data_IF_424444309183
#
_entry.id   IF_424444309183
#
_cell.length_a   1.000
_cell.length_b   1.000
_cell.length_c   1.000
_cell.angle_alpha   90.00
_cell.angle_beta   90.00
_cell.angle_gamma   90.00
#
_symmetry.space_group_name_H-M   'P 1'
#
loop_
_entity.id
_entity.type
_entity.pdbx_description
1 polymer ?
#
# COMPACT_ATOMS: atom_id res chain seq x y z
N UNK A 1 -18.80 -19.44 13.48
CA UNK A 1 -19.90 -19.52 14.59
C UNK A 1 -19.16 -20.53 15.49
N UNK A 2 -19.09 -20.03 17.03
CA UNK A 2 -18.03 -20.88 17.77
C UNK A 2 -19.05 -22.60 18.06
N UNK A 3 -18.52 -23.35 17.79
CA UNK A 3 -19.31 -24.83 18.45
C UNK A 3 -18.81 -25.25 19.39
N UNK A 4 -18.22 -24.69 20.34
CA UNK A 4 -17.71 -24.88 21.67
C UNK A 4 -18.39 -24.03 22.59
N UNK A 5 -19.19 -24.46 23.63
CA UNK A 5 -19.86 -23.47 24.86
C UNK A 5 -18.72 -22.95 25.55
N UNK A 6 -18.02 -23.54 25.82
CA UNK A 6 -16.59 -22.95 26.87
C UNK A 6 -15.31 -22.17 26.92
N UNK A 7 -15.58 -21.94 24.66
CA UNK A 7 -14.87 -20.97 24.48
C UNK A 7 -15.28 -19.90 23.72
N UNK A 8 -16.67 -19.68 23.92
CA UNK A 8 -17.33 -18.46 23.80
C UNK A 8 -16.74 -17.30 24.68
N UNK A 9 -16.63 -16.36 24.01
CA UNK A 9 -16.20 -15.19 24.84
C UNK A 9 -17.23 -14.72 26.08
N UNK A 10 -16.73 -14.31 27.07
CA UNK A 10 -17.47 -14.05 28.27
C UNK A 10 -17.81 -12.64 28.00
N UNK A 11 -17.23 -11.55 27.73
CA UNK A 11 -17.15 -10.37 27.26
C UNK A 11 -17.52 -10.40 25.43
N UNK A 12 -17.78 -9.73 24.54
CA UNK A 12 -18.19 -9.27 23.19
C UNK A 12 -17.91 -8.05 22.97
N UNK A 13 -17.46 -7.62 22.23
CA UNK A 13 -17.77 -6.18 21.59
C UNK A 13 -18.24 -6.22 19.81
N UNK A 14 -19.27 -5.15 19.99
CA UNK A 14 -19.70 -5.49 18.29
C UNK A 14 -19.62 -4.49 17.49
N UNK A 15 -18.41 -4.96 16.11
CA UNK A 15 -18.14 -4.46 15.20
C UNK A 15 -19.20 -4.46 13.87
N UNK A 16 -19.25 -3.38 13.32
CA UNK A 16 -20.24 -3.43 12.25
C UNK A 16 -21.51 -4.52 12.04
N UNK A 17 -21.75 -4.60 13.13
CA UNK A 17 -22.92 -5.57 13.60
C UNK A 17 -22.85 -7.08 13.92
N UNK A 18 -21.53 -7.24 14.14
CA UNK A 18 -20.51 -8.59 14.28
C UNK A 18 -20.11 -8.80 15.67
N UNK A 19 -20.99 -9.99 16.29
CA UNK A 19 -20.10 -9.90 17.72
C UNK A 19 -18.75 -10.23 17.79
N UNK A 20 -17.87 -9.70 18.32
CA UNK A 20 -16.06 -10.16 18.34
C UNK A 20 -16.04 -10.06 19.60
N UNK A 21 -14.55 -11.17 19.28
CA UNK A 21 -14.00 -11.06 20.62
C UNK A 21 -12.93 -10.37 21.03
N UNK A 22 -12.95 -9.30 22.32
CA UNK A 22 -12.34 -8.59 22.63
C UNK A 22 -10.98 -8.73 22.12
N UNK A 23 -9.90 -8.02 21.28
CA UNK A 23 -8.48 -8.01 21.57
C UNK A 23 -7.67 -8.91 22.80
N UNK A 24 -7.73 -7.92 23.89
CA UNK A 24 -7.16 -8.25 24.95
C UNK A 24 -7.62 -9.70 25.35
N UNK A 25 -8.75 -9.91 25.69
CA UNK A 25 -8.75 -11.25 26.28
C UNK A 25 -8.76 -12.42 25.28
N UNK A 26 -8.94 -11.94 23.91
CA UNK A 26 -8.19 -13.11 22.41
C UNK A 26 -6.65 -13.04 22.79
N UNK A 27 -5.84 -12.06 23.25
CA UNK A 27 -4.31 -12.28 23.21
C UNK A 27 -4.39 -12.95 24.97
N UNK A 28 -5.08 -13.17 25.96
CA UNK A 28 -4.88 -13.94 26.59
C UNK A 28 -5.31 -15.24 26.67
N UNK A 29 -5.90 -16.26 25.15
CA UNK A 29 -6.26 -16.96 25.13
C UNK A 29 -5.21 -17.61 24.19
N UNK A 30 -5.11 -16.90 23.56
CA UNK A 30 -4.04 -17.61 22.07
C UNK A 30 -3.01 -18.17 22.45
N UNK A 31 -2.84 -19.39 21.97
CA UNK A 31 -1.53 -19.89 22.29
C UNK A 31 0.13 -19.48 21.37
N UNK A 32 0.98 -19.79 22.04
CA UNK A 32 2.14 -19.64 21.48
C UNK A 32 2.53 -19.23 19.97
N UNK A 33 2.09 -20.34 19.09
CA UNK A 33 2.01 -20.22 17.52
C UNK A 33 1.22 -19.36 16.81
N UNK A 34 0.16 -18.57 17.78
CA UNK A 34 -0.06 -17.39 16.67
C UNK A 34 0.81 -16.19 17.17
N UNK A 35 2.13 -16.20 17.73
CA UNK A 35 3.28 -14.77 17.57
C UNK A 35 4.17 -15.38 16.45
N UNK A 36 4.22 -16.71 16.70
CA UNK A 36 5.03 -17.26 15.76
C UNK A 36 4.90 -17.59 14.16
N UNK A 37 3.00 -18.11 14.18
CA UNK A 37 2.82 -18.21 12.70
C UNK A 37 2.05 -16.48 12.38
N UNK A 38 2.43 -15.59 13.14
CA UNK A 38 1.32 -14.38 12.93
C UNK A 38 2.13 -12.99 13.43
N UNK A 39 3.52 -12.89 13.17
CA UNK A 39 4.09 -11.96 14.44
C UNK A 39 3.67 -11.22 14.02
N UNK A 40 3.50 -10.04 12.84
CA UNK A 40 2.83 -8.64 12.83
C UNK A 40 1.67 -8.55 13.28
N UNK A 41 0.73 -9.76 13.21
CA UNK A 41 -0.38 -9.35 13.83
C UNK A 41 -0.62 -9.47 15.39
N UNK A 42 -0.01 -10.15 15.73
CA UNK A 42 0.50 -9.83 17.00
C UNK A 42 1.07 -9.08 17.49
N UNK A 43 2.07 -8.25 17.20
CA UNK A 43 2.42 -6.90 17.47
C UNK A 43 1.89 -6.05 17.49
N UNK A 44 0.96 -5.76 16.62
CA UNK A 44 -0.53 -4.59 16.45
C UNK A 44 -1.60 -5.03 16.78
N UNK A 45 -1.38 -6.08 18.07
CA UNK A 45 -2.28 -6.81 18.72
C UNK A 45 -1.88 -5.52 20.11
N UNK A 46 -0.85 -6.70 20.42
CA UNK A 46 -0.49 -5.82 21.78
C UNK A 46 -0.01 -4.14 21.47
N UNK A 47 0.43 -3.65 20.70
CA UNK A 47 0.22 -2.18 20.43
C UNK A 47 -1.42 -1.63 20.76
N UNK A 48 -2.11 -2.41 20.00
CA UNK A 48 -4.16 -1.69 20.27
C UNK A 48 -4.13 -1.68 22.13
N UNK A 49 -3.19 -2.65 22.40
CA UNK A 49 -3.53 -2.95 24.24
C UNK A 49 -3.29 -1.38 24.86
N UNK A 50 -4.08 -0.54 25.04
CA UNK A 50 -3.67 0.94 26.09
C UNK A 50 -2.82 0.62 27.39
N UNK A 51 -3.06 -0.43 27.88
CA UNK A 51 -2.68 -0.69 29.56
C UNK A 51 -3.08 -2.24 29.65
N UNK A 52 -2.16 -2.62 30.37
CA UNK A 52 -2.09 -4.52 31.24
C UNK A 52 -3.89 -4.21 31.86
N UNK A 53 -4.15 -3.17 32.65
CA UNK A 53 -5.23 -3.21 32.92
C UNK A 53 -6.09 -4.31 32.42
N UNK A 54 -6.45 -4.39 30.98
CA UNK A 54 -7.04 -4.76 29.70
C UNK A 54 -7.44 -6.55 29.99
N UNK A 55 -5.87 -6.68 30.73
CA UNK A 55 -5.76 -7.98 30.82
C UNK A 55 -5.62 -8.93 32.26
N UNK A 56 -5.72 -8.15 32.73
CA UNK A 56 -5.61 -8.57 34.54
C UNK A 56 -6.79 -9.60 34.95
N UNK A 57 -7.88 -8.47 34.00
CA UNK A 57 -8.98 -9.36 34.85
C UNK A 57 -9.32 -10.67 34.35
N UNK A 58 -8.62 -11.16 32.92
CA UNK A 58 -8.89 -12.49 32.56
C UNK A 58 -7.46 -13.57 32.65
N UNK A 59 -6.59 -12.86 32.44
CA UNK A 59 -5.46 -13.08 33.34
C UNK A 59 -5.26 -13.69 34.79
N UNK A 60 -6.53 -13.33 35.81
CA UNK A 60 -6.25 -13.62 37.10
C UNK A 60 -7.69 -14.31 37.25
N UNK A 61 -8.79 -14.64 36.48
CA UNK A 61 -9.89 -15.36 36.85
C UNK A 61 -9.13 -16.51 36.93
N UNK A 62 -10.57 -17.27 37.28
CA UNK A 62 -10.59 -18.61 37.62
C UNK A 62 -8.98 -19.33 38.05
N UNK A 63 -8.79 -20.49 37.56
CA UNK A 63 -7.50 -20.93 37.89
C UNK A 63 -6.04 -20.01 37.54
N UNK A 64 -6.04 -19.11 36.85
CA UNK A 64 -5.45 -17.95 36.85
C UNK A 64 -4.30 -18.28 35.58
N UNK A 65 -4.05 -17.65 34.48
CA UNK A 65 -3.87 -17.94 33.20
C UNK A 65 -2.15 -17.87 33.69
N UNK A 66 -1.37 -18.52 34.39
CA UNK A 66 0.13 -17.96 34.65
C UNK A 66 0.94 -18.38 33.47
N UNK A 67 0.20 -19.48 32.45
CA UNK A 67 1.65 -19.57 31.01
C UNK A 67 0.94 -18.51 30.20
N UNK A 68 -0.31 -18.23 29.83
CA UNK A 68 -0.57 -16.91 29.26
C UNK A 68 0.22 -15.42 29.48
N UNK A 69 -0.08 -15.47 31.00
CA UNK A 69 0.16 -14.18 31.57
C UNK A 69 1.87 -14.26 31.32
N UNK A 70 2.58 -15.22 31.80
CA UNK A 70 4.38 -14.97 30.83
C UNK A 70 4.76 -14.62 29.68
N UNK A 71 4.20 -15.48 29.27
CA UNK A 71 4.24 -15.24 27.83
C UNK A 71 3.74 -13.67 27.60
N UNK A 72 2.55 -13.28 27.93
CA UNK A 72 2.43 -11.59 27.63
C UNK A 72 3.29 -10.81 28.08
N UNK A 73 3.66 -11.28 29.25
CA UNK A 73 4.92 -10.11 30.01
C UNK A 73 5.59 -10.18 29.37
N UNK A 74 6.49 -11.32 29.05
CA UNK A 74 7.30 -11.15 27.83
C UNK A 74 7.27 -10.36 26.74
N UNK A 75 6.62 -10.73 26.18
CA UNK A 75 5.93 -10.38 24.68
C UNK A 75 5.83 -8.72 24.48
N UNK A 76 5.26 -8.46 25.78
CA UNK A 76 5.16 -6.59 25.83
C UNK A 76 6.45 -6.26 26.13
N UNK A 77 7.75 -6.48 26.91
CA UNK A 77 8.90 -6.67 26.90
C UNK A 77 9.55 -6.88 25.80
N UNK A 78 9.45 -7.69 24.83
CA UNK A 78 9.62 -7.53 23.28
C UNK A 78 9.41 -6.56 22.70
N UNK A 79 8.27 -6.00 22.82
CA UNK A 79 8.10 -4.83 21.98
C UNK A 79 8.09 -3.72 22.50
N UNK A 80 9.33 -3.56 23.39
CA UNK A 80 9.59 -2.08 24.24
C UNK A 80 8.41 -1.74 24.50
N UNK A 81 7.71 -2.55 25.75
CA UNK A 81 6.47 -1.85 26.50
C UNK A 81 7.08 -2.72 28.08
N UNK A 82 8.07 -2.27 28.77
CA UNK A 82 8.46 -2.84 29.48
C UNK A 82 7.47 -2.34 31.65
N UNK A 83 6.93 -1.55 30.97
CA UNK A 83 5.84 -1.17 31.99
C UNK A 83 4.44 -1.96 32.25
N UNK A 84 4.16 -2.40 31.23
CA UNK A 84 3.00 -3.30 30.71
C UNK A 84 3.22 -4.94 31.48
N UNK A 85 4.32 -5.26 31.18
CA UNK A 85 5.11 -6.12 31.25
C UNK A 85 5.45 -6.48 33.10
N UNK A 86 5.93 -5.35 33.72
CA UNK A 86 5.94 -5.41 35.38
C UNK A 86 4.88 -4.87 35.75
N UNK A 87 3.70 -4.88 35.36
CA UNK A 87 2.82 -4.54 36.02
C UNK A 87 1.73 -5.84 36.00
N UNK A 88 2.14 -6.71 35.08
CA UNK A 88 1.27 -8.21 34.85
C UNK A 88 2.26 -9.00 35.89
N UNK A 89 3.45 -8.68 36.00
CA UNK A 89 4.56 -9.82 37.09
C UNK A 89 4.26 -9.35 38.28
N UNK A 90 3.87 -7.93 38.53
CA UNK A 90 3.76 -7.07 39.95
C UNK A 90 2.22 -7.95 40.70
N UNK A 91 0.99 -8.14 39.57
CA UNK A 91 -0.31 -8.88 39.82
C UNK A 91 -0.32 -9.92 40.32
N UNK A 92 0.97 -10.88 39.56
CA UNK A 92 0.68 -12.41 39.57
C UNK A 92 1.25 -12.30 41.32
N UNK A 93 1.96 -11.36 41.45
CA UNK A 93 3.47 -11.57 42.42
C UNK A 93 2.94 -11.37 43.60
N UNK A 94 1.40 -10.61 43.56
CA UNK A 94 0.72 -10.26 44.60
C UNK A 94 0.02 -11.65 45.66
N UNK A 95 -0.25 -12.43 44.37
CA UNK A 95 -0.95 -13.78 44.73
C UNK A 95 0.50 -14.93 45.08
N UNK A 96 1.46 -14.37 45.67
CA UNK A 96 2.49 -15.41 45.59
C UNK A 96 2.68 -16.28 44.51
N UNK A 97 2.79 -15.91 42.86
CA UNK A 97 3.00 -16.37 41.85
C UNK A 97 4.35 -15.87 40.99
N UNK A 98 5.12 -16.91 40.76
CA UNK A 98 6.25 -16.54 40.09
C UNK A 98 6.57 -16.30 38.63
N UNK A 99 5.74 -15.94 37.96
CA UNK A 99 6.22 -15.77 36.28
C UNK A 99 7.60 -15.99 35.45
N UNK A 100 7.30 -16.99 34.89
CA UNK A 100 8.73 -17.86 34.36
C UNK A 100 8.53 -17.22 32.72
N UNK A 101 9.17 -15.53 32.38
CA UNK A 101 8.83 -14.78 31.35
C UNK A 101 9.65 -15.80 30.32
N UNK A 102 8.71 -15.85 28.98
CA UNK A 102 9.16 -16.19 27.75
C UNK A 102 8.81 -16.38 26.57
N UNK A 103 9.77 -15.42 25.79
CA UNK A 103 9.46 -14.40 24.78
C UNK A 103 8.62 -15.77 23.70
N UNK A 104 7.45 -15.22 23.08
CA UNK A 104 6.89 -16.42 21.91
C UNK A 104 7.36 -15.85 20.94
N UNK A 105 8.20 -14.91 20.41
CA UNK A 105 8.39 -14.15 19.01
C UNK A 105 9.81 -14.61 18.57
N UNK A 106 9.79 -15.38 17.32
CA UNK A 106 10.87 -15.84 17.02
C UNK A 106 11.80 -14.92 15.78
N UNK A 107 11.10 -13.49 16.15
CA UNK A 107 11.71 -12.62 15.16
C UNK A 107 12.83 -11.98 16.53
N UNK A 108 13.85 -11.40 15.90
CA UNK A 108 15.66 -10.49 16.32
C UNK A 108 15.06 -9.63 16.88
N UNK A 109 14.22 -8.75 16.61
CA UNK A 109 13.77 -7.23 17.15
C UNK A 109 12.32 -7.05 16.52
N UNK A 110 11.39 -5.51 16.64
CA UNK A 110 10.19 -5.64 16.84
C UNK A 110 10.10 -4.80 15.61
N UNK A 111 9.42 -5.23 14.80
CA UNK A 111 8.95 -4.40 13.43
C UNK A 111 7.98 -3.50 13.29
N UNK A 112 7.62 -3.09 14.87
CA UNK A 112 6.63 -1.93 15.11
C UNK A 112 7.63 -0.78 16.22
N UNK A 113 7.49 0.53 15.63
CA UNK A 113 8.35 1.57 16.80
C UNK A 113 7.45 1.59 17.85
N UNK A 114 7.85 1.60 19.21
CA UNK A 114 6.75 2.26 20.34
C UNK A 114 6.12 3.33 19.63
N UNK A 115 4.76 3.68 19.92
CA UNK A 115 4.16 4.99 20.16
C UNK A 115 3.02 4.89 20.18
N UNK A 116 2.00 6.29 20.26
CA UNK A 116 1.02 6.44 20.49
C UNK A 116 -0.11 6.11 19.47
N UNK A 117 0.65 5.85 18.05
CA UNK A 117 -0.39 5.41 17.20
C UNK A 117 -1.39 4.00 17.87
N UNK A 118 -2.65 3.62 17.56
CA UNK A 118 -3.53 2.80 17.98
C UNK A 118 -4.61 2.10 17.26
N UNK A 119 -4.44 2.72 15.42
CA UNK A 119 -4.85 2.38 14.52
C UNK A 119 -4.31 1.01 14.19
N UNK A 120 -4.58 0.09 13.84
CA UNK A 120 -4.65 -1.30 13.60
C UNK A 120 -3.87 -1.25 11.99
N UNK A 121 -4.72 -0.79 10.93
CA UNK A 121 -4.35 -0.18 9.96
C UNK A 121 -2.70 0.41 9.79
N UNK A 122 -2.78 1.87 10.32
CA UNK A 122 -1.71 2.46 10.18
C UNK A 122 -0.16 1.56 11.06
N UNK A 123 -0.41 0.67 11.83
CA UNK A 123 0.37 0.04 12.77
C UNK A 123 0.80 -1.27 11.50
N UNK A 124 0.04 -2.13 11.05
CA UNK A 124 -0.07 -2.49 9.40
C UNK A 124 0.93 -2.21 8.74
N UNK A 125 0.44 -0.93 8.27
CA UNK A 125 1.32 -0.27 7.04
C UNK A 125 2.85 -0.16 7.38
N UNK A 126 2.81 0.74 8.34
CA UNK A 126 4.25 0.83 9.48
C UNK A 126 5.00 -0.79 9.12
N UNK A 127 4.58 -1.73 9.66
CA UNK A 127 5.39 -3.15 10.14
C UNK A 127 5.41 -3.80 8.51
N UNK A 128 4.76 -3.55 7.69
CA UNK A 128 5.11 -3.56 6.25
C UNK A 128 6.08 -3.24 5.59
N UNK A 129 6.12 -1.47 6.17
CA UNK A 129 7.73 -1.09 5.34
C UNK A 129 8.66 -1.45 6.15
N UNK A 130 9.00 -1.85 7.35
CA UNK A 130 9.68 -1.65 8.03
C UNK A 130 10.18 -2.76 7.55
N UNK A 131 9.26 -3.91 7.63
CA UNK A 131 9.62 -5.50 7.36
C UNK A 131 10.34 -5.45 5.60
N UNK A 132 10.13 -5.24 4.94
CA UNK A 132 10.13 -4.73 3.82
C UNK A 132 11.01 -4.37 2.77
N UNK A 133 11.31 -2.75 3.35
CA UNK A 133 12.43 -2.26 3.45
C UNK A 133 13.93 -2.68 2.57
N UNK A 134 14.34 -3.67 3.78
CA UNK A 134 15.81 -4.33 3.17
C UNK A 134 15.20 -5.21 1.75
N UNK A 135 14.15 -6.01 1.49
CA UNK A 135 14.25 -6.76 0.85
C UNK A 135 14.23 -6.25 -0.81
N UNK A 136 13.19 -4.84 -0.44
CA UNK A 136 13.66 -4.24 -2.00
C UNK A 136 14.66 -3.62 -2.24
N UNK A 137 15.62 -2.91 -1.57
CA UNK A 137 16.89 -2.67 -1.21
C UNK A 137 17.68 -3.92 -2.04
N UNK A 138 17.58 -4.80 -1.83
CA UNK A 138 18.39 -6.14 -2.20
C UNK A 138 17.85 -6.48 -3.94
N UNK A 139 16.67 -6.66 -3.72
CA UNK A 139 16.17 -6.56 -4.97
C UNK A 139 16.52 -5.46 -6.36
N UNK A 140 16.83 -4.20 -6.13
CA UNK A 140 17.10 -2.98 -7.00
C UNK A 140 18.62 -2.92 -7.11
N UNK A 141 19.15 -2.59 -8.36
CA UNK A 141 20.08 -1.82 -8.72
C UNK A 141 20.55 -0.61 -8.04
N UNK A 142 21.43 -0.13 -7.70
CA UNK A 142 21.93 0.68 -6.86
C UNK A 142 21.08 2.31 -7.57
N UNK A 143 21.15 3.38 -6.89
CA UNK A 143 20.45 4.62 -7.82
C UNK A 143 21.54 5.30 -8.48
N UNK A 144 20.91 5.39 -10.27
CA UNK A 144 21.81 5.90 -10.80
C UNK A 144 22.63 7.53 -10.70
N UNK A 145 21.65 7.96 -9.77
CA UNK A 145 21.70 9.62 -9.15
C UNK A 145 20.95 10.87 -10.48
N UNK A 146 21.25 12.07 -10.02
CA UNK A 146 20.20 12.76 -10.47
C UNK A 146 21.21 13.98 -11.29
N UNK A 147 22.73 13.58 -11.06
CA UNK A 147 23.68 14.68 -11.70
C UNK A 147 23.94 14.44 -13.42
N UNK A 148 23.25 15.76 -13.90
CA UNK A 148 23.24 16.35 -15.37
C UNK A 148 21.90 15.70 -16.23
N UNK A 149 20.71 15.22 -15.47
CA UNK A 149 19.67 14.56 -15.97
C UNK A 149 18.45 15.60 -16.50
N UNK A 150 18.67 16.77 -15.60
CA UNK A 150 17.20 17.85 -15.66
C UNK A 150 16.38 17.91 -16.53
N UNK A 151 16.71 18.54 -17.88
CA UNK A 151 16.00 18.45 -18.75
C UNK A 151 16.45 16.92 -20.22
N UNK A 152 17.10 16.39 -19.67
CA UNK A 152 17.53 15.06 -20.64
C UNK A 152 16.22 13.91 -20.16
N UNK A 153 16.37 13.89 -18.78
CA UNK A 153 15.18 13.07 -17.92
C UNK A 153 13.74 13.19 -18.56
N UNK A 154 13.30 14.24 -18.25
CA UNK A 154 11.92 14.35 -19.06
C UNK A 154 11.95 14.41 -20.51
N UNK A 155 12.71 14.32 -21.41
CA UNK A 155 12.60 14.01 -23.10
C UNK A 155 12.54 12.43 -22.53
N UNK A 156 13.52 11.98 -21.90
CA UNK A 156 13.05 9.97 -22.18
C UNK A 156 12.14 10.00 -21.68
N UNK A 157 11.30 10.47 -20.64
CA UNK A 157 10.08 10.14 -20.18
C UNK A 157 8.95 10.02 -21.46
N UNK A 158 8.94 11.50 -22.10
CA UNK A 158 8.05 11.48 -23.51
C UNK A 158 8.68 10.59 -24.25
N UNK A 159 9.26 10.27 -24.43
CA UNK A 159 9.76 8.85 -25.35
C UNK A 159 9.28 7.64 -24.97
N UNK A 160 8.82 7.56 -23.79
CA UNK A 160 7.96 6.46 -23.33
C UNK A 160 6.73 6.44 -23.46
N UNK A 161 6.09 7.71 -23.46
CA UNK A 161 4.93 7.89 -23.38
C UNK A 161 3.40 7.06 -24.17
N UNK A 162 4.03 7.16 -24.96
CA UNK A 162 2.85 6.16 -26.15
C UNK A 162 2.48 4.74 -25.42
N UNK A 163 4.37 4.50 -25.28
CA UNK A 163 4.02 2.90 -24.90
C UNK A 163 3.62 2.31 -23.26
N UNK A 164 3.91 3.79 -22.22
CA UNK A 164 3.32 3.65 -20.80
C UNK A 164 1.82 3.70 -21.09
N UNK A 165 1.26 4.64 -21.85
CA UNK A 165 0.06 4.57 -22.02
C UNK A 165 -0.90 3.64 -22.54
N UNK A 166 -0.28 2.97 -23.67
CA UNK A 166 -0.73 1.95 -24.11
C UNK A 166 -1.19 0.41 -23.03
N UNK A 167 -0.21 0.12 -22.69
CA UNK A 167 0.01 -0.70 -21.54
C UNK A 167 -0.70 -0.05 -20.21
N UNK A 168 -0.68 0.65 -19.85
CA UNK A 168 -1.25 1.23 -19.11
C UNK A 168 -2.91 1.67 -18.66
N UNK A 169 -3.39 1.56 -19.94
CA UNK A 169 -5.28 1.20 -19.96
C UNK A 169 -5.18 0.17 -20.36
N UNK A 170 -4.41 -0.77 -20.91
CA UNK A 170 -4.59 -1.89 -21.42
C UNK A 170 -4.85 -2.67 -19.93
N UNK A 171 -4.37 -3.05 -19.26
CA UNK A 171 -3.45 -3.44 -18.03
C UNK A 171 -5.26 -3.40 -17.52
N UNK A 172 -6.23 -1.84 -17.73
CA UNK A 172 -7.32 -1.63 -16.77
C UNK A 172 -8.72 -2.35 -17.50
N UNK A 173 -8.49 -2.47 -18.97
CA UNK A 173 -9.02 -3.30 -19.97
C UNK A 173 -9.52 -2.08 -20.64
N UNK A 174 -9.20 -0.78 -21.26
CA UNK A 174 -9.24 -0.17 -21.99
C UNK A 174 -9.01 -0.99 -23.12
N UNK A 175 -9.98 -0.94 -24.36
CA UNK A 175 -9.08 -0.69 -25.63
C UNK A 175 -8.71 -0.03 -26.66
N UNK A 176 -6.98 0.14 -26.22
CA UNK A 176 -6.24 1.77 -27.42
C UNK A 176 -5.17 0.99 -28.12
N UNK A 177 -5.20 2.20 -29.24
CA UNK A 177 -4.28 1.73 -30.23
C UNK A 177 -3.11 3.23 -29.91
N UNK A 178 -1.99 2.84 -30.78
CA UNK A 178 -0.85 4.00 -30.43
C UNK A 178 -1.09 5.44 -31.56
N UNK A 179 -2.35 4.54 -32.58
CA UNK A 179 -2.97 6.01 -33.35
C UNK A 179 -3.63 6.80 -32.64
N UNK A 180 -4.79 5.95 -31.56
CA UNK A 180 -5.76 6.82 -30.47
C UNK A 180 -4.56 8.10 -29.52
N UNK A 181 -3.88 6.97 -28.95
CA UNK A 181 -2.81 7.78 -28.41
C UNK A 181 -2.21 8.90 -28.57
N UNK A 182 -1.63 8.48 -29.95
CA UNK A 182 -0.39 9.44 -30.18
C UNK A 182 -1.39 10.76 -30.91
N UNK A 183 -3.06 10.85 -31.60
CA UNK A 183 -4.22 11.64 -31.88
C UNK A 183 -4.66 12.76 -30.43
N UNK A 184 -4.43 12.18 -29.44
CA UNK A 184 -4.90 12.49 -28.11
C UNK A 184 -3.74 13.59 -27.69
N UNK A 185 -2.51 12.84 -27.79
CA UNK A 185 -1.47 13.71 -27.22
C UNK A 185 -1.49 14.96 -27.90
N UNK A 186 -1.45 14.97 -29.50
CA UNK A 186 -1.34 15.76 -30.23
C UNK A 186 -2.33 17.27 -30.03
N UNK A 187 -3.26 17.21 -29.13
CA UNK A 187 -4.05 18.49 -29.27
C UNK A 187 -5.53 18.60 -30.00
N UNK A 188 -5.36 17.48 -31.21
CA UNK A 188 -6.46 17.63 -32.41
C UNK A 188 -7.52 16.86 -31.60
N UNK A 189 -8.03 16.77 -30.32
CA UNK A 189 -8.98 16.30 -29.86
C UNK A 189 -10.25 17.33 -29.67
N UNK A 190 -11.31 17.08 -30.78
CA UNK A 190 -12.31 17.87 -31.08
C UNK A 190 -13.63 17.20 -30.35
N UNK A 191 -14.21 17.34 -28.88
CA UNK A 191 -14.98 17.00 -28.85
C UNK A 191 -15.94 17.19 -29.51
N UNK A 192 -16.13 18.33 -30.19
CA UNK A 192 -17.85 18.59 -31.23
C UNK A 192 -17.40 18.10 -32.21
N UNK A 193 -16.41 17.72 -32.65
CA UNK A 193 -16.05 16.86 -33.69
C UNK A 193 -17.30 15.45 -34.21
N UNK A 194 -16.63 14.43 -34.97
CA UNK A 194 -17.25 13.26 -35.07
C UNK A 194 -17.49 12.55 -33.92
N UNK A 195 -19.08 12.61 -33.19
CA UNK A 195 -19.53 12.37 -31.70
C UNK A 195 -19.42 10.78 -31.15
N UNK A 196 -19.36 10.18 -32.57
CA UNK A 196 -19.81 8.86 -32.43
C UNK A 196 -18.28 8.12 -31.46
N UNK A 197 -16.81 9.05 -31.89
CA UNK A 197 -15.46 8.31 -31.72
C UNK A 197 -14.62 9.14 -30.43
N UNK A 198 -14.87 10.33 -30.25
CA UNK A 198 -14.13 10.71 -29.37
C UNK A 198 -14.95 10.95 -27.98
N UNK A 199 -16.06 10.91 -27.76
CA UNK A 199 -16.85 10.49 -26.41
C UNK A 199 -16.56 8.74 -26.27
N UNK A 200 -15.67 8.01 -27.04
CA UNK A 200 -16.05 6.39 -26.23
C UNK A 200 -15.29 6.76 -24.96
N UNK A 201 -15.77 5.39 -24.84
CA UNK A 201 -15.29 5.34 -22.81
C UNK A 201 -13.53 5.30 -23.23
N UNK A 202 -12.80 4.49 -24.44
CA UNK A 202 -11.74 4.24 -24.15
C UNK A 202 -10.71 5.77 -24.81
N UNK A 203 -11.40 6.35 -25.88
CA UNK A 203 -10.87 7.82 -26.21
C UNK A 203 -10.81 8.59 -25.27
N UNK A 204 -11.67 9.19 -24.30
CA UNK A 204 -12.23 9.50 -22.79
C UNK A 204 -11.28 9.45 -21.79
N UNK A 205 -10.56 7.54 -21.80
CA UNK A 205 -9.75 7.46 -20.87
C UNK A 205 -8.35 7.74 -21.13
N UNK A 206 -7.93 7.46 -22.33
CA UNK A 206 -6.61 8.13 -23.33
C UNK A 206 -5.99 9.21 -23.01
N UNK A 207 -7.29 9.99 -23.11
CA UNK A 207 -7.48 11.56 -22.87
C UNK A 207 -6.94 11.93 -21.27
N UNK A 208 -7.60 11.66 -20.44
CA UNK A 208 -7.75 11.45 -19.55
C UNK A 208 -6.03 11.02 -18.92
N UNK A 209 -5.63 10.31 -19.07
CA UNK A 209 -4.19 9.82 -18.95
C UNK A 209 -3.17 10.61 -19.65
N UNK A 210 -3.60 11.04 -20.66
CA UNK A 210 -2.05 12.08 -21.48
C UNK A 210 -2.15 13.70 -20.45
N UNK A 211 -3.55 13.60 -20.31
CA UNK A 211 -3.59 14.79 -18.90
C UNK A 211 -2.61 14.41 -17.90
N UNK A 212 -3.26 13.43 -17.23
CA UNK A 212 -2.28 13.31 -16.08
C UNK A 212 -0.62 12.94 -16.14
N UNK A 213 -0.76 12.49 -16.68
CA UNK A 213 0.77 12.46 -17.26
C UNK A 213 1.48 13.51 -17.61
N UNK A 214 0.97 14.29 -17.96
CA UNK A 214 1.38 15.71 -18.36
C UNK A 214 1.63 16.38 -16.77
N UNK A 215 0.93 15.95 -16.12
CA UNK A 215 0.71 16.70 -14.47
C UNK A 215 1.63 16.19 -13.78
N UNK A 216 2.01 14.47 -14.18
CA UNK A 216 3.13 14.04 -13.30
C UNK A 216 4.52 14.53 -14.21
N UNK A 217 4.70 15.24 -15.16
CA UNK A 217 5.74 15.76 -15.52
C UNK A 217 6.07 16.95 -14.75
N UNK A 218 5.02 17.60 -14.43
CA UNK A 218 5.36 18.69 -13.65
C UNK A 218 5.95 18.60 -12.43
N UNK A 219 5.77 17.28 -11.85
CA UNK A 219 5.89 17.14 -10.55
C UNK A 219 7.39 16.15 -10.26
N UNK A 220 7.52 15.75 -11.52
CA UNK A 220 8.91 15.13 -11.98
C UNK A 220 9.74 16.24 -11.64
N UNK A 221 9.68 17.17 -12.40
CA UNK A 221 10.26 18.47 -12.60
C UNK A 221 10.62 19.43 -11.04
N UNK A 222 9.40 19.38 -9.93
CA UNK A 222 9.99 19.57 -9.04
C UNK A 222 10.29 18.65 -8.33
N UNK A 223 10.63 17.16 -8.41
CA UNK A 223 11.66 16.27 -7.71
C UNK A 223 13.19 16.39 -8.37
N UNK A 224 13.29 16.40 -9.80
CA UNK A 224 14.27 16.36 -9.88
C UNK A 224 15.23 18.15 -9.68
N UNK A 225 13.84 19.08 -9.62
CA UNK A 225 14.67 20.65 -8.61
C UNK A 225 15.20 20.34 -7.17
N UNK A 226 15.44 19.38 -6.72
CA UNK A 226 15.78 18.58 -5.23
C UNK A 226 14.30 18.60 -4.41
N UNK A 227 13.05 18.67 -4.91
CA UNK A 227 12.18 19.03 -4.34
C UNK A 227 11.63 17.25 -3.58
N UNK A 228 11.64 17.20 -2.54
CA UNK A 228 11.13 15.92 -1.35
C UNK A 228 10.26 14.89 -2.49
N UNK A 229 10.36 14.18 -3.02
CA UNK A 229 9.66 13.35 -3.25
C UNK A 229 8.40 13.20 -2.90
N UNK A 230 8.16 12.19 -1.31
CA UNK A 230 7.03 11.89 -0.70
C UNK A 230 6.19 13.46 -0.79
N UNK A 231 6.57 14.03 -0.41
CA UNK A 231 5.70 15.72 -0.54
C UNK A 231 5.29 15.78 -1.21
N UNK A 232 6.32 16.09 -2.80
CA UNK A 232 5.41 16.25 -3.83
C UNK A 232 4.17 15.11 -4.26
N UNK A 233 4.30 13.96 -4.21
CA UNK A 233 3.07 13.03 -4.75
C UNK A 233 1.87 13.11 -3.79
N UNK A 234 2.06 13.59 -2.04
CA UNK A 234 1.10 13.88 -1.49
C UNK A 234 0.77 14.93 -2.04
N UNK A 235 1.13 15.89 -2.03
CA UNK A 235 0.25 17.47 -2.86
C UNK A 235 -0.66 16.91 -4.18
N UNK A 236 0.55 16.40 -5.24
CA UNK A 236 0.02 16.68 -6.15
C UNK A 236 -0.91 15.47 -7.01
N UNK A 237 -0.59 14.59 -6.29
CA UNK A 237 -1.93 12.78 -6.78
C UNK A 237 -3.21 12.92 -6.99
N UNK A 238 -3.43 14.21 -6.25
CA UNK A 238 -5.44 14.38 -6.18
C UNK A 238 -5.78 14.63 -7.55
N UNK A 239 -4.20 16.05 -7.95
CA UNK A 239 -4.64 16.73 -9.09
C UNK A 239 -4.14 16.15 -10.35
N UNK A 240 -3.72 14.88 -10.16
CA UNK A 240 -3.27 13.93 -11.37
C UNK A 240 -4.64 12.73 -11.00
N UNK A 241 -5.08 12.79 -10.07
CA UNK A 241 -6.62 11.78 -10.47
C UNK A 241 -7.35 12.78 -10.85
N UNK A 242 -8.04 14.17 -10.51
CA UNK A 242 -8.68 14.82 -11.14
C UNK A 242 -8.34 14.96 -13.20
N UNK A 243 -7.40 14.70 -13.30
CA UNK A 243 -6.46 15.20 -14.75
C UNK A 243 -7.32 13.53 -15.53
N UNK A 244 -7.07 12.88 -14.79
CA UNK A 244 -7.33 10.87 -15.06
C UNK A 244 -9.13 10.92 -15.60
N UNK A 245 -9.42 11.60 -14.50
CA UNK A 245 -10.96 11.92 -14.97
C UNK A 245 -11.61 12.75 -15.49
N UNK A 246 -11.19 14.23 -15.62
CA UNK A 246 -11.86 14.97 -16.17
C UNK A 246 -12.40 15.11 -17.32
N UNK A 247 -11.74 14.50 -18.95
CA UNK A 247 -12.66 14.22 -19.92
C UNK A 247 -13.71 13.11 -19.98
N UNK A 248 -13.85 12.55 -18.74
CA UNK A 248 -15.14 11.46 -18.72
C UNK A 248 -16.22 12.02 -17.92
N UNK A 249 -15.40 13.19 -17.10
CA UNK A 249 -16.91 14.34 -16.20
C UNK A 249 -17.45 15.60 -17.16
N UNK A 250 -16.32 15.80 -18.02
CA UNK A 250 -16.74 17.32 -19.21
C UNK A 250 -17.61 16.39 -19.98
N UNK A 251 -17.03 15.19 -20.51
CA UNK A 251 -18.48 14.02 -21.12
C UNK A 251 -20.02 13.82 -20.14
N UNK A 252 -20.21 14.08 -19.05
CA UNK A 252 -21.39 13.31 -18.26
C UNK A 252 -21.40 12.12 -17.74
N UNK A 253 -20.09 11.46 -17.88
CA UNK A 253 -19.90 9.92 -17.86
C UNK A 253 -19.88 9.34 -16.47
N UNK A 254 -18.93 10.55 -15.76
CA UNK A 254 -18.53 10.44 -14.18
C UNK A 254 -19.24 11.68 -13.52
N UNK A 255 -20.20 11.73 -12.65
CA UNK A 255 -20.30 12.80 -11.75
C UNK A 255 -18.89 13.36 -11.14
N UNK A 256 -18.93 14.62 -11.22
CA UNK A 256 -18.29 15.80 -11.19
C UNK A 256 -17.56 15.34 -9.14
N UNK A 257 -18.80 14.89 -8.72
CA UNK A 257 -18.13 14.85 -7.39
C UNK A 257 -17.41 13.38 -6.97
N UNK A 258 -16.85 12.99 -8.06
CA UNK A 258 -15.94 11.52 -7.97
C UNK A 258 -15.03 11.72 -8.23
N UNK A 259 -14.81 13.18 -8.34
CA UNK A 259 -13.12 14.02 -7.95
C UNK A 259 -13.20 14.67 -6.55
N UNK A 260 -13.84 14.41 -6.25
CA UNK A 260 -14.28 15.38 -4.87
C UNK A 260 -13.96 14.32 -3.48
N UNK A 261 -12.36 14.25 -3.71
CA UNK A 261 -11.58 12.92 -2.57
C UNK A 261 -11.54 11.88 -2.43
N UNK A 262 -11.17 11.30 -1.76
CA UNK A 262 -11.19 9.69 -1.39
C UNK A 262 -12.83 9.08 -1.54
N UNK A 263 -12.62 7.85 -1.95
CA UNK A 263 -13.82 7.05 -1.80
C UNK A 263 -14.46 6.76 -0.62
N UNK A 264 -16.02 6.98 -0.50
CA UNK A 264 -16.63 6.76 1.05
C UNK A 264 -17.53 5.30 1.40
N UNK A 265 -17.34 4.78 0.11
CA UNK A 265 -17.67 3.32 0.05
C UNK A 265 -17.11 2.02 -0.03
N UNK A 266 -17.40 1.02 0.55
CA UNK A 266 -16.87 -0.09 0.04
C UNK A 266 -16.49 -0.58 -1.51
N UNK A 267 -15.08 -1.52 -1.64
CA UNK A 267 -15.00 -1.89 -3.05
C UNK A 267 -14.07 -3.02 -3.17
N UNK A 268 -14.10 -3.39 -3.81
CA UNK A 268 -13.38 -5.04 -4.30
C UNK A 268 -12.69 -4.86 -5.65
N UNK A 269 -11.80 -5.53 -5.41
CA UNK A 269 -10.61 -5.94 -6.46
C UNK A 269 -10.83 -7.34 -6.74
N UNK A 270 -11.39 -7.22 -8.37
CA UNK A 270 -11.65 -8.87 -9.25
C UNK A 270 -10.43 -9.44 -9.19
N UNK A 271 -10.55 -10.97 -8.81
CA UNK A 271 -9.50 -11.50 -8.52
C UNK A 271 -8.24 -11.94 -7.84
N UNK A 272 -8.52 -10.80 -6.86
CA UNK A 272 -7.96 -10.41 -5.74
C UNK A 272 -8.53 -11.15 -4.19
N UNK A 273 -7.64 -12.00 -3.47
CA UNK A 273 -7.98 -12.42 -2.03
C UNK A 273 -7.61 -11.13 -0.90
N UNK A 274 -7.11 -9.91 -1.63
CA UNK A 274 -6.82 -8.65 -1.06
C UNK A 274 -8.40 -8.02 -0.94
N UNK A 275 -8.83 -7.32 0.10
CA UNK A 275 -9.75 -6.63 0.41
C UNK A 275 -9.10 -5.12 0.64
N UNK A 276 -9.87 -4.38 0.41
CA UNK A 276 -9.21 -2.75 0.65
C UNK A 276 -9.54 -2.49 1.24
N UNK A 277 -8.69 -1.44 2.48
CA UNK A 277 -9.33 -0.91 3.70
C UNK A 277 -10.45 -0.56 3.49
N UNK A 278 -11.29 -0.09 4.46
CA UNK A 278 -12.38 0.56 4.67
C UNK A 278 -12.56 1.90 4.69
N UNK A 279 -13.20 2.58 4.24
CA UNK A 279 -13.61 4.09 3.86
C UNK A 279 -12.75 4.87 5.34
N UNK A 280 -13.14 4.53 6.25
CA UNK A 280 -12.75 5.20 7.52
C UNK A 280 -11.45 5.03 7.88
N UNK A 281 -10.79 3.83 7.67
CA UNK A 281 -9.15 3.99 7.68
C UNK A 281 -8.68 4.97 6.51
N UNK A 282 -9.25 5.14 5.73
CA UNK A 282 -8.23 5.96 4.56
C UNK A 282 -7.46 6.67 4.90
N UNK A 283 -7.85 7.95 5.51
CA UNK A 283 -6.89 8.97 5.69
C UNK A 283 -5.76 8.85 6.99
N UNK A 284 -6.00 7.96 8.07
CA UNK A 284 -5.22 7.69 8.75
C UNK A 284 -4.21 6.74 8.03
N UNK A 285 -4.26 5.69 7.30
CA UNK A 285 -3.64 5.36 6.26
C UNK A 285 -2.96 5.95 5.11
N UNK A 286 -3.44 6.99 4.49
CA UNK A 286 -2.57 7.63 3.19
C UNK A 286 -1.55 8.59 4.14
N UNK A 287 -2.32 9.15 5.32
CA UNK A 287 -1.09 9.81 5.98
C UNK A 287 0.17 9.23 6.82
N UNK A 288 0.11 7.65 7.06
CA UNK A 288 0.80 7.45 7.17
C UNK A 288 1.70 7.00 6.31
N UNK A 289 0.92 6.82 5.17
CA UNK A 289 2.26 6.13 3.79
C UNK A 289 3.02 7.48 3.45
N UNK A 290 2.35 8.64 3.47
CA UNK A 290 3.23 10.13 3.23
C UNK A 290 3.98 10.56 4.33
N UNK A 291 3.88 10.09 5.24
CA UNK A 291 5.02 10.07 6.14
C UNK A 291 6.39 9.21 5.74
N UNK A 292 5.74 7.84 5.34
CA UNK A 292 6.71 6.68 5.30
C UNK A 292 7.87 7.34 3.93
N UNK A 293 7.02 8.00 3.27
CA UNK A 293 7.40 8.06 1.59
C UNK A 293 8.10 9.54 1.70
N UNK A 294 8.05 10.43 2.93
CA UNK A 294 8.49 11.93 3.32
C UNK A 294 10.15 11.67 4.05
N UNK A 295 10.14 10.24 4.89
CA UNK A 295 11.32 9.86 5.05
C UNK A 295 11.91 9.03 4.50
N UNK A 296 11.94 8.01 4.01
CA UNK A 296 12.65 7.06 3.23
C UNK A 296 13.65 7.90 2.46
N UNK A 297 14.67 7.35 2.68
CA UNK A 297 15.94 8.11 1.59
C UNK A 297 15.82 7.34 0.55
N UNK A 298 15.72 5.93 0.41
CA UNK A 298 16.20 4.88 -1.01
C UNK A 298 14.73 4.89 -1.98
N UNK A 299 15.19 5.96 -3.10
CA UNK A 299 14.24 6.08 -4.32
C UNK A 299 13.51 4.84 -4.19
N UNK A 300 13.96 3.37 -4.63
CA UNK A 300 13.85 2.18 -4.60
C UNK A 300 12.81 1.82 -3.93
N UNK A 301 13.35 2.18 -2.43
CA UNK A 301 12.39 1.67 -1.31
C UNK A 301 10.77 2.79 -1.57
N UNK A 302 10.96 4.08 -1.62
CA UNK A 302 9.96 4.73 -1.91
C UNK A 302 9.13 4.38 -3.29
N UNK A 303 9.60 4.03 -4.26
CA UNK A 303 8.79 3.24 -5.69
C UNK A 303 8.08 2.58 -5.51
N UNK A 304 8.66 0.89 -4.96
CA UNK A 304 7.94 -0.27 -5.07
C UNK A 304 6.85 0.01 -3.64
N UNK A 305 7.12 0.75 -2.57
CA UNK A 305 6.75 0.59 -1.23
C UNK A 305 5.09 1.27 -1.27
N UNK A 306 6.03 2.56 -1.93
CA UNK A 306 4.74 3.38 -2.15
C UNK A 306 3.67 3.13 -3.06
N UNK A 307 3.72 2.46 -4.20
CA UNK A 307 3.50 1.84 -5.29
C UNK A 307 2.69 1.05 -4.73
N UNK A 308 3.08 -0.40 -3.97
CA UNK A 308 2.30 -1.23 -3.49
C UNK A 308 1.63 -0.58 -2.30
N UNK A 309 1.75 -0.14 -1.45
CA UNK A 309 0.50 0.50 0.00
C UNK A 309 -0.44 1.38 -0.64
N UNK A 310 -0.10 1.91 -2.28
CA UNK A 310 -1.17 2.87 -2.72
C UNK A 310 -2.47 2.25 -2.83
N UNK A 311 -1.92 0.86 -3.58
CA UNK A 311 -2.68 0.19 -4.45
C UNK A 311 -3.54 -0.85 -3.50
N UNK A 312 -2.80 -0.77 -2.27
CA UNK A 312 -3.00 -1.59 -0.85
C UNK A 312 -4.31 -0.87 0.11
N UNK A 313 -4.39 0.03 -0.08
CA UNK A 313 -5.20 1.28 0.41
C UNK A 313 -6.39 1.54 -0.36
N UNK A 314 -5.82 1.50 -1.32
CA UNK A 314 -7.11 1.40 -2.95
C UNK A 314 -8.17 2.93 -2.62
N UNK A 315 -7.40 4.40 -2.62
CA UNK A 315 -8.31 5.29 -1.63
C UNK A 315 -9.49 5.83 -2.99
N UNK A 316 -9.43 5.19 -4.30
CA UNK A 316 -9.84 5.92 -5.36
C UNK A 316 -11.39 4.65 -5.55
N UNK A 317 -12.46 4.72 -6.23
CA UNK A 317 -13.75 4.09 -6.61
C UNK A 317 -12.88 3.34 -7.95
N UNK A 318 -12.36 4.07 -8.74
CA UNK A 318 -10.97 3.62 -9.92
C UNK A 318 -9.89 4.33 -10.10
N UNK A 319 -9.35 3.88 -10.88
CA UNK A 319 -7.72 4.92 -11.62
C UNK A 319 -6.66 4.58 -10.18
N UNK A 320 -7.10 3.74 -9.54
CA UNK A 320 -6.06 3.26 -8.26
C UNK A 320 -4.57 2.23 -8.88
N UNK A 321 -4.73 1.97 -9.95
CA UNK A 321 -3.89 1.21 -10.99
C UNK A 321 -3.34 2.10 -11.71
N UNK A 322 -3.76 2.84 -12.31
CA UNK A 322 -3.06 4.02 -13.07
C UNK A 322 -2.02 5.42 -12.11
N UNK A 323 -3.45 5.84 -10.96
CA UNK A 323 -2.11 6.39 -10.57
C UNK A 323 -1.00 6.01 -9.56
N UNK A 324 -1.08 4.13 -9.01
CA UNK A 324 0.00 3.67 -8.86
C UNK A 324 1.47 3.65 -9.50
N UNK A 325 0.70 3.71 -10.61
CA UNK A 325 1.92 3.09 -11.85
C UNK A 325 3.01 4.83 -12.10
N UNK A 326 1.86 6.08 -12.30
CA UNK A 326 2.71 7.42 -12.05
C UNK A 326 3.45 7.76 -11.20
N UNK A 327 2.34 7.07 -9.51
CA UNK A 327 3.36 7.80 -8.53
C UNK A 327 4.44 6.86 -8.34
N UNK A 328 4.42 5.52 -8.63
CA UNK A 328 5.93 4.58 -8.63
C UNK A 328 7.17 5.36 -9.60
N UNK A 329 6.37 6.30 -10.98
CA UNK A 329 7.37 6.24 -11.68
C UNK A 329 7.97 7.91 -11.34
N UNK A 330 7.42 8.06 -10.66
CA UNK A 330 7.75 9.57 -9.89
C UNK A 330 8.38 9.53 -8.72
N UNK A 331 8.37 9.15 -7.87
CA UNK A 331 9.06 8.18 -7.24
C UNK A 331 10.73 7.96 -7.78
N UNK A 332 10.33 6.93 -8.73
CA UNK A 332 11.77 6.26 -9.13
C UNK A 332 12.36 7.39 -9.70
N UNK A 333 12.19 8.78 -10.11
CA UNK A 333 13.02 9.24 -11.05
C UNK A 333 13.75 10.42 -9.72
N UNK A 334 13.26 10.02 -8.23
CA UNK A 334 13.94 10.78 -7.62
C UNK A 334 15.67 10.09 -7.17
N UNK A 335 15.56 8.87 -7.66
CA UNK A 335 16.85 8.22 -7.68
C UNK A 335 17.70 8.39 -9.40
N UNK A 336 17.31 9.19 -10.12
CA UNK A 336 17.81 8.93 -11.42
C UNK A 336 17.31 7.80 -11.95
N UNK A 337 16.72 6.98 -11.54
CA UNK A 337 16.15 5.49 -11.98
C UNK A 337 15.38 5.84 -13.56
N UNK A 338 14.76 5.17 -14.70
CA UNK A 338 14.58 5.54 -15.70
C UNK A 338 12.96 5.28 -15.52
N UNK A 339 11.90 6.19 -16.46
CA UNK A 339 10.33 5.85 -16.05
C UNK A 339 10.15 4.46 -16.99
N UNK A 340 9.60 3.58 -16.26
CA UNK A 340 9.10 2.52 -15.94
C UNK A 340 7.53 1.92 -16.56
N UNK A 341 7.83 1.14 -17.45
CA UNK A 341 6.79 0.73 -18.60
C UNK A 341 6.60 -0.96 -17.73
N UNK A 342 5.00 -1.29 -17.05
CA UNK A 342 4.36 -2.21 -16.76
C UNK A 342 4.00 -2.58 -17.95
N UNK A 343 4.25 -3.76 -18.79
CA UNK A 343 4.15 -4.49 -20.04
C UNK A 343 3.10 -5.16 -20.12
N UNK A 344 1.81 -5.04 -20.84
CA UNK A 344 0.49 -5.87 -20.59
C UNK A 344 0.77 -6.89 -20.93
N UNK A 345 1.52 -7.70 -21.86
CA UNK A 345 2.17 -9.03 -21.78
C UNK A 345 2.85 -9.63 -20.63
N UNK A 346 2.86 -9.11 -19.62
CA UNK A 346 3.26 -9.44 -18.23
C UNK A 346 2.27 -9.27 -17.13
N UNK A 347 1.27 -8.76 -17.39
CA UNK A 347 -0.04 -8.29 -16.48
C UNK A 347 -0.16 -9.77 -15.89
N UNK A 348 0.12 -10.86 -15.99
CA UNK A 348 -0.28 -11.72 -15.35
C UNK A 348 0.82 -11.78 -14.08
N UNK A 349 2.16 -11.73 -14.80
CA UNK A 349 3.15 -11.92 -13.89
C UNK A 349 2.82 -10.91 -12.45
N UNK A 350 2.75 -9.45 -13.29
CA UNK A 350 2.54 -8.34 -12.22
C UNK A 350 1.32 -8.63 -11.42
N UNK A 351 0.48 -8.61 -11.62
CA UNK A 351 -1.16 -9.46 -10.51
C UNK A 351 -0.60 -9.99 -9.45
N UNK A 352 0.18 -11.02 -9.87
CA UNK A 352 0.44 -12.50 -9.17
C UNK A 352 1.63 -11.99 -7.73
N UNK A 353 2.32 -10.98 -8.59
CA UNK A 353 3.15 -10.20 -7.60
C UNK A 353 2.63 -8.98 -6.63
N UNK A 354 1.70 -8.41 -7.14
CA UNK A 354 0.99 -7.66 -6.04
C UNK A 354 0.20 -8.88 -4.96
N UNK A 355 -0.23 -9.62 -6.03
CA UNK A 355 -1.20 -10.35 -5.08
C UNK A 355 -0.24 -11.20 -3.48
N UNK A 356 1.10 -11.65 -4.22
CA UNK A 356 1.77 -12.05 -3.00
C UNK A 356 2.61 -11.13 -2.11
N UNK A 357 2.46 -10.37 -2.23
CA UNK A 357 2.63 -9.25 -1.29
C UNK A 357 1.77 -8.70 -0.58
N UNK A 358 0.37 -8.45 -1.06
CA UNK A 358 -0.97 -8.57 -0.59
C UNK A 358 -1.32 -9.34 0.81
N UNK A 359 -0.99 -10.34 0.35
CA UNK A 359 -1.92 -11.65 0.99
C UNK A 359 -0.96 -12.75 1.49
N UNK A 360 0.21 -12.57 0.81
CA UNK A 360 1.22 -13.86 1.59
C UNK A 360 2.35 -12.67 2.19
N UNK A 361 2.17 -11.30 2.02
CA UNK A 361 3.21 -10.80 2.70
C UNK A 361 4.70 -10.27 2.22
N UNK A 362 4.73 -11.24 0.86
CA UNK A 362 6.23 -10.81 0.45
C UNK A 362 6.49 -9.91 -0.87
N UNK A 363 7.83 -9.22 -0.22
CA UNK A 363 7.14 -8.13 -1.00
C UNK A 363 8.64 -8.09 -2.56
N UNK A 364 9.32 -9.44 -2.42
CA UNK A 364 10.43 -9.45 -2.96
C UNK A 364 9.89 -10.11 -4.86
N UNK A 365 8.93 -10.59 -4.52
CA UNK A 365 8.41 -11.36 -6.21
C UNK A 365 8.27 -9.93 -7.30
N UNK A 366 7.93 -8.63 -6.62
CA UNK A 366 6.95 -7.44 -6.93
C UNK A 366 8.18 -6.56 -7.08
N UNK A 367 9.38 -6.39 -6.36
CA UNK A 367 10.52 -5.69 -6.32
C UNK A 367 11.05 -6.30 -7.39
N UNK A 368 11.40 -7.73 -7.51
CA UNK A 368 11.99 -8.07 -8.81
C UNK A 368 11.57 -7.81 -9.92
N UNK A 369 9.88 -7.71 -10.07
CA UNK A 369 9.36 -7.77 -11.47
C UNK A 369 9.54 -6.31 -11.92
N UNK A 370 9.37 -5.24 -11.02
CA UNK A 370 9.92 -3.99 -10.97
C UNK A 370 11.08 -3.50 -11.95
N UNK A 371 12.23 -4.02 -11.01
CA UNK A 371 13.35 -4.09 -11.50
C UNK A 371 13.69 -5.03 -12.72
N UNK A 372 13.03 -5.30 -12.87
CA UNK A 372 13.29 -6.50 -14.32
C UNK A 372 12.21 -5.64 -15.78
N UNK A 373 11.21 -5.12 -14.97
CA UNK A 373 10.89 -4.27 -16.25
C UNK A 373 11.61 -3.17 -16.68
N UNK A 374 12.10 -2.53 -15.40
CA UNK A 374 13.23 -0.88 -15.61
C UNK A 374 14.30 -1.50 -16.75
N UNK A 375 14.83 -2.56 -16.16
CA UNK A 375 16.15 -3.07 -17.27
C UNK A 375 16.07 -3.59 -18.22
N UNK A 376 14.76 -4.00 -18.26
CA UNK A 376 14.85 -5.25 -19.96
C UNK A 376 13.67 -4.41 -20.66
N UNK A 377 13.60 -2.75 -20.76
CA UNK A 377 12.73 -1.66 -21.39
C UNK A 377 13.23 -1.54 -22.73
N UNK A 378 12.69 -1.86 -23.76
CA UNK A 378 13.38 -1.28 -25.12
C UNK A 378 12.09 -1.37 -26.07
N UNK A 379 12.23 -0.48 -27.04
CA UNK A 379 10.84 0.16 -28.14
C UNK A 379 11.04 -1.05 -28.98
N UNK A 380 11.90 -1.84 -28.78
CA UNK A 380 11.98 -3.03 -30.53
C UNK A 380 11.37 -4.26 -29.54
N UNK A 381 11.43 -3.91 -28.40
CA UNK A 381 10.54 -5.70 -27.52
C UNK A 381 9.07 -5.36 -27.76
N UNK A 382 8.74 -3.70 -27.23
CA UNK A 382 7.76 -3.92 -27.17
C UNK A 382 6.59 -3.88 -28.69
N UNK A 383 7.58 -3.23 -29.66
CA UNK A 383 6.80 -3.78 -30.97
C UNK A 383 6.52 -4.77 -31.19
N UNK A 384 7.01 -6.11 -30.65
CA UNK A 384 7.16 -7.66 -31.10
C UNK A 384 6.26 -7.85 -30.14
N UNK A 385 5.92 -7.42 -29.29
CA UNK A 385 4.79 -8.06 -28.33
C UNK A 385 2.96 -7.45 -28.77
N UNK A 386 3.23 -6.07 -29.39
CA UNK A 386 2.03 -5.85 -30.10
C UNK A 386 1.52 -6.08 -30.88
N UNK A 387 1.78 -7.31 -31.60
CA UNK A 387 1.93 -7.78 -32.88
C UNK A 387 0.71 -8.95 -32.68
N UNK A 388 -0.62 -8.38 -32.38
CA UNK A 388 -1.88 -9.60 -32.58
C UNK A 388 -3.03 -8.70 -32.62
#
# INVERSE_FOLDING_TARGET
>A
MYPDKKRVPVARLEVRGLQVWPVAEALCVVGPSFFVNNPREAEIALATIRNASELLPTLLAGDKMVTAASRLAAAFAFVNRPDEAERIQKAFAKLKITLKLVNPFELAEPTISPGKERSPYVLRLRSMWAGWRQDVINAFPPAPGLENQGAGYLARVDERYVSDAYNSLSIEGYRVTDALIERVARGNWNPDGDPEHDKTRDALAARGYYQAFVAVKESIGKVLAKGNAGLVVKRDHHDWYAELFGPSVTAGIVEASQLAGYRRGPIFIRNSMHTPLPSEALLDSLEALWEMLEAEPEACVRAVLGHHLFVFIHPYFDGNGRIGRLLMNTLLASGGYPWTVIRMSRRDAYMKALEAASVKGQITPLAEFIAQEMREWSPERERKDGKT
#
